data_IF_734107675225
#
_entry.id   IF_734107675225
#
_cell.length_a   1.000
_cell.length_b   1.000
_cell.length_c   1.000
_cell.angle_alpha   90.00
_cell.angle_beta   90.00
_cell.angle_gamma   90.00
#
_symmetry.space_group_name_H-M   'P 1'
#
loop_
_entity.id
_entity.type
_entity.pdbx_description
1 polymer ?
#
# COMPACT_ATOMS: atom_id res chain seq x y z
N UNK A 1 8.39 75.87 -57.31
CA UNK A 1 9.41 75.72 -56.10
C UNK A 1 8.51 75.55 -54.87
N UNK A 2 7.29 75.55 -54.40
CA UNK A 2 6.65 75.56 -53.32
C UNK A 2 5.75 74.41 -53.31
N UNK A 3 5.33 73.64 -54.60
CA UNK A 3 4.92 72.45 -54.14
C UNK A 3 5.52 71.17 -53.84
N UNK A 4 6.94 71.42 -54.17
CA UNK A 4 7.62 70.77 -53.65
C UNK A 4 8.22 70.89 -52.23
N UNK A 5 7.92 71.92 -51.98
CA UNK A 5 7.82 72.02 -50.44
C UNK A 5 6.79 71.59 -49.91
N UNK A 6 5.89 71.74 -49.93
CA UNK A 6 4.59 71.02 -49.55
C UNK A 6 4.50 69.55 -49.75
N UNK A 7 5.44 69.07 -50.19
CA UNK A 7 5.09 67.72 -50.62
C UNK A 7 6.46 67.06 -49.81
N UNK A 8 7.25 67.90 -49.91
CA UNK A 8 8.63 67.35 -48.34
C UNK A 8 7.80 67.28 -47.13
N UNK A 9 7.07 68.01 -47.41
CA UNK A 9 6.48 68.39 -46.00
C UNK A 9 5.49 67.36 -45.93
N UNK A 10 5.08 67.11 -46.25
CA UNK A 10 3.90 65.73 -46.42
C UNK A 10 4.52 64.63 -46.12
N UNK A 11 5.73 64.73 -46.49
CA UNK A 11 6.35 63.56 -46.25
C UNK A 11 6.82 63.26 -45.05
N UNK A 12 7.37 64.37 -45.11
CA UNK A 12 8.01 64.35 -43.99
C UNK A 12 6.61 64.42 -42.59
N UNK A 13 5.58 64.74 -42.79
CA UNK A 13 4.70 64.65 -41.97
C UNK A 13 4.05 62.68 -41.98
N UNK A 14 3.95 62.74 -43.11
CA UNK A 14 3.81 61.69 -42.65
C UNK A 14 5.24 60.16 -42.33
N UNK A 15 6.21 60.61 -42.43
CA UNK A 15 7.44 60.09 -41.64
C UNK A 15 7.14 59.82 -40.58
N UNK A 16 6.85 60.94 -40.32
CA UNK A 16 6.49 61.39 -38.62
C UNK A 16 5.28 60.21 -38.30
N UNK A 17 5.18 60.47 -38.81
CA UNK A 17 3.15 59.77 -38.48
C UNK A 17 3.88 58.46 -38.42
N UNK A 18 4.40 58.19 -39.14
CA UNK A 18 5.09 56.35 -39.34
C UNK A 18 5.54 56.32 -37.96
N UNK A 19 6.41 57.31 -38.01
CA UNK A 19 7.10 56.89 -36.68
C UNK A 19 6.50 57.16 -35.76
N UNK A 20 5.89 57.58 -35.38
CA UNK A 20 4.98 57.55 -34.55
C UNK A 20 3.89 56.74 -34.14
N UNK A 21 3.84 56.06 -35.34
CA UNK A 21 2.91 54.96 -35.48
C UNK A 21 4.04 53.95 -34.92
N UNK A 22 5.04 53.40 -35.50
CA UNK A 22 5.95 52.87 -35.14
C UNK A 22 6.11 53.00 -33.83
N UNK A 23 6.42 53.36 -33.95
CA UNK A 23 6.39 54.10 -31.58
C UNK A 23 5.23 53.62 -31.20
N UNK A 24 4.41 53.80 -31.23
CA UNK A 24 3.29 53.21 -30.82
C UNK A 24 3.17 51.90 -30.72
N UNK A 25 3.36 51.68 -31.62
CA UNK A 25 3.30 49.92 -32.13
C UNK A 25 4.40 49.45 -31.04
N UNK A 26 5.33 49.72 -31.22
CA UNK A 26 6.36 49.08 -30.07
C UNK A 26 5.91 49.57 -28.90
N UNK A 27 5.12 50.22 -28.51
CA UNK A 27 5.02 50.74 -27.40
C UNK A 27 3.91 49.42 -26.62
N UNK A 28 2.73 49.66 -27.98
CA UNK A 28 2.05 48.52 -27.83
C UNK A 28 2.67 47.01 -27.44
N UNK A 29 3.53 47.22 -27.76
CA UNK A 29 3.87 46.06 -28.12
C UNK A 29 5.01 45.33 -27.11
N UNK A 30 5.64 46.46 -26.59
CA UNK A 30 5.79 46.73 -25.34
C UNK A 30 5.10 46.46 -24.12
N UNK A 31 4.13 46.74 -24.05
CA UNK A 31 3.36 46.53 -23.00
C UNK A 31 2.43 45.17 -23.34
N UNK A 32 2.39 44.58 -24.15
CA UNK A 32 2.26 43.64 -24.52
C UNK A 32 3.05 42.54 -23.36
N UNK A 33 4.13 42.69 -24.01
CA UNK A 33 5.15 42.06 -23.64
C UNK A 33 5.32 41.87 -22.13
N UNK A 34 4.99 43.07 -21.68
CA UNK A 34 4.88 43.77 -20.34
C UNK A 34 3.95 42.84 -19.82
N UNK A 35 3.03 42.89 -20.39
CA UNK A 35 1.67 42.10 -19.86
C UNK A 35 1.60 40.66 -19.91
N UNK A 36 2.28 39.96 -20.55
CA UNK A 36 2.46 38.98 -21.04
C UNK A 36 3.25 38.54 -19.90
N UNK A 37 4.60 39.36 -19.92
CA UNK A 37 5.31 38.87 -18.92
C UNK A 37 4.71 39.14 -17.39
N UNK A 38 4.29 39.55 -16.87
CA UNK A 38 3.21 40.16 -16.07
C UNK A 38 2.36 38.69 -15.87
N UNK A 39 1.77 38.39 -16.80
CA UNK A 39 0.78 37.11 -16.92
C UNK A 39 1.51 35.88 -16.49
N UNK A 40 2.68 36.37 -17.08
CA UNK A 40 3.23 34.83 -17.41
C UNK A 40 3.57 34.73 -15.58
N UNK A 41 3.92 35.67 -15.10
CA UNK A 41 4.87 35.81 -13.94
C UNK A 41 3.99 35.80 -12.69
N UNK A 42 2.63 35.73 -13.23
CA UNK A 42 1.74 35.51 -12.16
C UNK A 42 1.20 34.46 -12.59
N UNK A 43 1.26 33.72 -12.85
CA UNK A 43 1.14 32.80 -13.56
C UNK A 43 1.93 31.10 -12.52
N UNK A 44 2.80 31.96 -12.91
CA UNK A 44 4.15 31.53 -11.95
C UNK A 44 4.17 31.37 -10.47
N UNK A 45 3.74 32.58 -10.62
CA UNK A 45 3.19 32.58 -8.91
C UNK A 45 2.19 32.15 -8.19
N UNK A 46 1.03 31.62 -9.00
CA UNK A 46 -0.33 30.99 -9.06
C UNK A 46 0.61 29.65 -8.80
N UNK A 47 1.46 29.00 -9.73
CA UNK A 47 1.82 27.68 -9.59
C UNK A 47 2.65 27.62 -8.24
N UNK A 48 3.09 28.54 -7.93
CA UNK A 48 4.40 28.25 -7.26
C UNK A 48 3.34 28.62 -5.99
N UNK A 49 2.06 28.82 -6.02
CA UNK A 49 1.47 29.45 -4.86
C UNK A 49 0.44 27.98 -5.02
N UNK A 50 0.44 27.60 -5.51
CA UNK A 50 -0.50 26.30 -5.63
C UNK A 50 0.50 25.01 -5.20
N UNK A 51 1.76 24.99 -5.77
CA UNK A 51 2.60 24.18 -5.43
C UNK A 51 2.89 23.97 -4.18
N UNK A 52 2.97 25.48 -3.52
CA UNK A 52 2.73 25.32 -2.43
C UNK A 52 2.26 24.90 -1.06
N UNK A 53 0.85 25.23 -1.88
CA UNK A 53 -0.30 24.56 -0.88
C UNK A 53 0.04 23.43 -1.39
N UNK A 54 -0.12 22.68 -2.07
CA UNK A 54 -0.65 21.59 -2.04
C UNK A 54 0.73 20.78 -1.29
N UNK A 55 2.16 21.39 -1.35
CA UNK A 55 2.84 20.40 -0.46
C UNK A 55 2.72 20.59 0.91
N UNK A 56 1.94 22.02 1.38
CA UNK A 56 1.80 22.27 2.54
C UNK A 56 0.66 21.26 3.16
N UNK A 57 -0.36 21.17 2.57
CA UNK A 57 -1.67 20.33 2.21
C UNK A 57 -1.08 19.03 2.24
N UNK A 58 -0.31 18.28 1.91
CA UNK A 58 0.53 17.44 1.92
C UNK A 58 1.15 17.09 3.14
N UNK A 59 1.47 18.19 3.65
CA UNK A 59 2.73 17.66 4.50
C UNK A 59 1.71 17.66 5.77
N UNK A 60 0.60 18.74 5.60
CA UNK A 60 0.00 18.23 6.38
C UNK A 60 -0.64 17.12 6.81
N UNK A 61 -1.32 16.74 5.82
CA UNK A 61 -1.57 15.15 5.74
C UNK A 61 -0.75 14.53 5.98
N UNK A 62 0.35 14.31 5.81
CA UNK A 62 1.46 13.14 6.29
C UNK A 62 1.48 13.12 7.55
N UNK A 63 1.87 14.61 8.18
CA UNK A 63 1.90 14.59 9.87
C UNK A 63 0.61 13.99 10.70
N UNK A 64 -0.43 14.19 10.06
CA UNK A 64 -1.55 13.75 10.78
C UNK A 64 -1.46 12.20 10.42
N UNK A 65 -1.46 11.96 9.17
CA UNK A 65 -1.49 10.53 9.38
C UNK A 65 -0.51 9.54 9.94
N UNK A 66 0.72 10.36 9.85
CA UNK A 66 2.11 9.44 11.05
C UNK A 66 1.69 9.55 12.75
N UNK A 67 0.89 10.49 13.42
CA UNK A 67 -0.16 10.79 14.16
C UNK A 67 -1.16 9.76 14.74
N UNK A 68 -1.52 9.34 13.55
CA UNK A 68 -2.75 8.82 13.61
C UNK A 68 -2.31 7.62 13.90
N UNK A 69 -1.08 6.78 13.12
CA UNK A 69 -0.42 5.73 13.06
C UNK A 69 0.28 5.42 13.98
N UNK A 70 0.84 6.64 15.01
CA UNK A 70 1.56 5.48 15.73
C UNK A 70 0.46 5.54 17.11
N UNK A 71 -0.54 6.18 17.41
CA UNK A 71 -1.54 6.31 18.06
C UNK A 71 -2.15 4.99 18.13
N UNK A 72 -2.47 4.38 16.92
CA UNK A 72 -2.71 2.51 16.67
C UNK A 72 -1.95 1.96 17.17
N UNK A 73 -0.57 2.29 16.39
CA UNK A 73 0.17 1.68 17.21
C UNK A 73 0.30 1.29 18.73
N UNK A 74 0.44 2.50 19.79
CA UNK A 74 0.39 2.79 20.74
C UNK A 74 -1.00 1.77 21.59
N UNK A 75 -2.14 2.04 21.05
CA UNK A 75 -3.39 1.04 21.53
C UNK A 75 -3.11 -0.27 21.38
N UNK A 76 -2.32 -0.58 20.48
CA UNK A 76 -2.36 -2.15 19.70
C UNK A 76 -1.18 -2.58 21.17
N UNK A 77 -0.10 -2.04 21.02
CA UNK A 77 1.04 -1.90 22.37
C UNK A 77 0.57 -1.94 23.54
N UNK A 78 -1.01 -1.49 23.66
CA UNK A 78 -1.18 -1.76 25.04
C UNK A 78 -1.75 -3.01 25.83
N UNK A 79 -2.17 -3.75 24.72
CA UNK A 79 -3.13 -4.77 24.85
C UNK A 79 -2.07 -5.80 24.54
N UNK A 80 -0.68 -6.11 24.39
CA UNK A 80 -0.01 -7.36 23.72
C UNK A 80 1.11 -7.52 24.95
N UNK A 81 1.27 -6.62 25.87
CA UNK A 81 2.27 -7.61 27.11
C UNK A 81 1.31 -8.74 27.76
N UNK A 82 -0.85 -8.36 27.85
CA UNK A 82 -1.40 -9.44 27.96
C UNK A 82 -1.28 -11.19 27.53
N UNK A 83 -1.37 -10.84 26.49
CA UNK A 83 -1.20 -11.57 25.22
C UNK A 83 -0.35 -12.37 25.15
N UNK A 84 1.35 -12.07 25.68
CA UNK A 84 2.40 -12.79 25.81
C UNK A 84 2.41 -13.32 27.22
N UNK A 85 1.77 -12.81 27.91
CA UNK A 85 1.60 -12.93 29.51
C UNK A 85 1.02 -14.06 29.34
N UNK A 86 0.02 -14.94 28.38
CA UNK A 86 -1.15 -15.99 28.12
C UNK A 86 -0.29 -16.68 27.46
N UNK A 87 0.57 -16.89 26.59
CA UNK A 87 1.55 -17.63 26.06
C UNK A 87 2.20 -18.22 27.24
N UNK A 88 3.04 -17.35 27.63
CA UNK A 88 3.84 -18.16 29.01
C UNK A 88 2.98 -18.62 29.78
N UNK A 89 1.83 -18.16 30.47
CA UNK A 89 0.93 -19.80 31.75
C UNK A 89 0.84 -20.81 30.58
N UNK A 90 0.60 -20.86 29.35
CA UNK A 90 0.15 -21.67 28.43
C UNK A 90 1.20 -22.94 28.28
N UNK A 91 2.08 -22.67 28.29
CA UNK A 91 3.47 -23.19 28.18
C UNK A 91 4.04 -24.11 29.60
N UNK A 92 3.39 -23.66 30.66
CA UNK A 92 3.31 -24.38 32.17
C UNK A 92 1.99 -25.55 32.25
N UNK A 93 1.46 -25.54 30.99
CA UNK A 93 0.30 -26.40 30.96
C UNK A 93 0.50 -27.87 30.60
N UNK A 94 1.14 -28.92 31.47
CA UNK A 94 1.39 -30.28 30.81
C UNK A 94 0.63 -30.55 30.01
N UNK A 95 -0.95 -30.67 29.97
CA UNK A 95 -1.89 -31.39 28.58
C UNK A 95 -1.26 -30.71 27.87
N UNK A 96 -0.81 -31.33 26.49
CA UNK A 96 -0.60 -30.39 25.15
C UNK A 96 -1.29 -30.32 24.46
N UNK A 97 -3.05 -31.10 24.59
CA UNK A 97 -3.80 -31.43 23.67
C UNK A 97 -4.82 -30.05 24.73
N UNK A 98 -5.09 -29.84 25.65
CA UNK A 98 -5.18 -28.55 26.37
C UNK A 98 -4.31 -27.01 25.74
N UNK A 99 -3.19 -27.57 25.88
CA UNK A 99 -2.14 -26.38 25.59
C UNK A 99 -2.16 -25.90 24.13
N UNK A 100 -2.07 -26.55 23.02
CA UNK A 100 -2.86 -26.26 21.76
C UNK A 100 -4.33 -25.70 21.29
N UNK A 101 -5.12 -26.49 22.11
CA UNK A 101 -6.22 -25.71 22.55
C UNK A 101 -6.36 -24.38 23.13
N UNK A 102 -5.86 -24.00 23.95
CA UNK A 102 -5.96 -22.62 24.63
C UNK A 102 -5.09 -22.05 23.17
N UNK A 103 -3.93 -22.30 23.10
CA UNK A 103 -3.37 -21.45 21.96
C UNK A 103 -3.82 -21.32 20.69
N UNK A 104 -4.56 -21.95 19.76
CA UNK A 104 -5.78 -21.57 19.25
C UNK A 104 -7.21 -20.72 19.54
N UNK A 105 -7.31 -20.46 20.45
CA UNK A 105 -8.44 -19.93 21.27
C UNK A 105 -7.74 -18.29 21.31
N UNK A 106 -6.19 -17.85 21.87
CA UNK A 106 -5.38 -16.94 22.22
C UNK A 106 -5.46 -16.44 20.53
N UNK A 107 -5.15 -17.17 19.45
CA UNK A 107 -4.30 -16.81 18.04
C UNK A 107 -5.79 -16.31 17.77
N UNK A 108 -7.17 -16.68 17.73
CA UNK A 108 -8.20 -16.41 17.18
C UNK A 108 -8.85 -15.14 17.99
N UNK A 109 -8.38 -15.03 19.35
CA UNK A 109 -9.06 -13.17 19.55
C UNK A 109 -8.11 -12.36 19.44
N UNK A 110 -6.41 -13.04 19.10
CA UNK A 110 -5.87 -11.04 18.31
C UNK A 110 -6.74 -11.22 17.29
N UNK A 111 -6.42 -12.22 16.09
CA UNK A 111 -7.02 -12.20 14.92
C UNK A 111 -8.24 -11.38 14.88
N UNK A 112 -9.38 -11.89 16.09
CA UNK A 112 -10.72 -11.44 16.32
C UNK A 112 -10.53 -9.53 16.57
N UNK A 113 -9.57 -9.36 17.56
CA UNK A 113 -9.17 -7.91 18.51
C UNK A 113 -8.52 -7.07 16.92
N UNK A 114 -7.52 -7.72 16.02
CA UNK A 114 -6.69 -7.05 15.04
C UNK A 114 -8.30 -6.95 13.74
N UNK A 115 -9.10 -7.61 13.64
CA UNK A 115 -10.14 -7.04 12.67
C UNK A 115 -11.39 -6.87 13.22
N UNK A 116 -11.54 -6.42 14.47
CA UNK A 116 -13.02 -5.92 15.16
C UNK A 116 -12.85 -4.67 14.37
N UNK A 117 -14.46 -3.94 14.57
CA UNK A 117 -15.06 -2.96 14.16
C UNK A 117 -14.26 -2.22 14.58
N UNK A 118 -13.74 -1.91 15.54
CA UNK A 118 -13.16 -0.59 16.44
C UNK A 118 -11.64 0.04 15.79
N UNK A 119 -11.19 -1.39 15.11
CA UNK A 119 -9.89 -1.49 14.49
C UNK A 119 -10.25 -0.88 12.73
N UNK A 120 -11.17 -1.22 12.79
CA UNK A 120 -11.67 -0.59 11.26
C UNK A 120 -12.50 0.89 11.36
N UNK A 121 -12.52 1.38 12.56
CA UNK A 121 -13.12 2.96 12.57
C UNK A 121 -12.07 3.86 12.25
N UNK A 122 -10.70 3.37 12.33
CA UNK A 122 -9.69 4.31 12.31
C UNK A 122 -9.16 4.00 10.90
N UNK A 123 -9.88 3.77 9.47
CA UNK A 123 -9.57 3.48 8.32
C UNK A 123 -9.20 4.90 7.43
N UNK A 124 -9.01 6.16 8.48
CA UNK A 124 -8.58 7.27 7.86
C UNK A 124 -6.86 6.65 7.30
N UNK A 125 -6.14 6.00 8.07
CA UNK A 125 -4.65 5.45 8.00
C UNK A 125 -4.90 4.51 6.63
N UNK A 126 -3.99 4.77 6.31
CA UNK A 126 -3.56 3.77 5.15
C UNK A 126 -2.78 2.55 5.47
N UNK A 127 -3.25 1.29 5.51
CA UNK A 127 -2.64 0.37 5.45
C UNK A 127 -1.70 -0.64 4.47
N UNK A 128 -1.06 -1.19 5.07
CA UNK A 128 -0.07 -2.31 3.98
C UNK A 128 0.07 -3.74 4.57
N UNK A 129 -0.32 -4.66 4.46
CA UNK A 129 -0.12 -5.80 4.63
C UNK A 129 0.87 -6.57 4.73
N UNK A 130 1.67 -7.05 5.19
CA UNK A 130 2.75 -8.03 4.54
C UNK A 130 2.91 -9.52 5.20
N UNK A 131 2.84 -10.19 4.80
CA UNK A 131 3.03 -11.79 5.66
C UNK A 131 4.27 -12.31 5.02
N UNK A 132 4.92 -12.43 6.02
CA UNK A 132 6.19 -13.25 6.43
C UNK A 132 6.48 -14.89 6.17
N UNK A 133 6.63 -15.68 5.04
CA UNK A 133 6.93 -17.15 5.71
C UNK A 133 7.64 -17.54 4.91
N UNK A 134 8.23 -18.87 5.87
CA UNK A 134 9.35 -19.61 5.72
C UNK A 134 9.18 -21.15 6.46
N UNK A 135 10.21 -21.40 6.23
CA UNK A 135 10.30 -22.75 7.23
C UNK A 135 10.65 -22.13 8.79
N UNK A 136 10.52 -22.54 10.00
CA UNK A 136 11.10 -22.47 10.97
C UNK A 136 12.41 -21.89 11.73
N UNK A 137 13.24 -22.72 10.92
CA UNK A 137 14.76 -22.99 10.92
C UNK A 137 15.00 -21.71 9.49
N UNK A 138 14.56 -21.09 9.45
CA UNK A 138 14.65 -20.10 7.88
C UNK A 138 14.77 -18.36 8.65
N UNK A 139 15.18 -17.69 9.48
CA UNK A 139 15.62 -16.67 10.11
C UNK A 139 14.33 -15.81 10.32
N UNK A 140 13.05 -16.24 9.76
CA UNK A 140 12.02 -15.17 9.39
C UNK A 140 11.84 -14.25 10.61
N UNK A 141 11.67 -15.11 12.52
CA UNK A 141 11.17 -14.20 13.19
C UNK A 141 12.90 -13.35 13.42
N UNK A 142 13.60 -13.70 13.23
CA UNK A 142 15.25 -13.15 13.86
C UNK A 142 15.28 -11.54 12.57
N UNK A 143 14.48 -11.48 11.39
CA UNK A 143 14.31 -10.71 10.66
C UNK A 143 13.01 -9.92 11.17
N UNK A 144 12.26 -10.33 11.26
CA UNK A 144 10.86 -9.45 11.35
C UNK A 144 11.51 -8.49 13.47
N UNK A 145 12.08 -9.70 13.63
CA UNK A 145 12.91 -8.67 15.26
C UNK A 145 13.69 -7.77 14.90
N UNK A 146 14.57 -8.17 14.09
CA UNK A 146 15.63 -7.18 13.91
C UNK A 146 14.99 -5.69 13.13
N UNK A 147 13.87 -5.98 12.39
CA UNK A 147 13.12 -4.68 11.58
C UNK A 147 12.77 -4.22 12.32
N UNK A 148 12.15 -4.44 13.54
CA UNK A 148 11.21 -3.59 14.23
C UNK A 148 12.10 -3.11 15.38
N UNK A 149 12.69 -3.98 16.31
CA UNK A 149 13.21 -3.11 16.67
C UNK A 149 14.88 -2.94 16.48
N UNK A 150 15.52 -3.26 15.87
CA UNK A 150 17.07 -2.89 15.44
C UNK A 150 17.96 -3.23 16.30
N UNK A 151 17.44 -5.03 16.88
CA UNK A 151 18.35 -5.88 17.95
C UNK A 151 18.28 -7.29 17.19
N UNK A 152 18.94 -7.97 17.43
CA UNK A 152 19.15 -9.09 16.66
C UNK A 152 18.28 -10.41 17.52
N UNK A 153 17.51 -10.89 18.05
CA UNK A 153 17.15 -11.83 18.69
C UNK A 153 17.26 -13.27 17.93
N UNK A 154 17.93 -14.63 18.11
CA UNK A 154 17.99 -15.87 17.84
C UNK A 154 16.74 -16.54 18.40
N UNK A 155 15.39 -16.77 19.35
CA UNK A 155 14.68 -17.32 19.28
C UNK A 155 13.82 -17.16 17.98
N UNK A 156 13.37 -17.95 17.67
CA UNK A 156 12.36 -18.22 16.83
C UNK A 156 10.44 -18.67 17.24
N UNK A 157 9.40 -17.71 16.98
CA UNK A 157 8.44 -18.17 17.36
C UNK A 157 7.81 -19.31 16.71
N UNK A 158 7.29 -20.51 17.02
CA UNK A 158 6.53 -21.28 16.63
C UNK A 158 4.81 -21.05 15.65
N UNK A 159 4.35 -20.18 16.63
CA UNK A 159 3.16 -19.37 16.23
C UNK A 159 3.12 -18.41 15.43
N UNK A 160 4.73 -17.99 14.93
CA UNK A 160 4.41 -16.55 13.83
C UNK A 160 4.17 -15.41 15.05
N UNK A 161 3.72 -14.72 14.64
CA UNK A 161 3.13 -12.63 15.60
C UNK A 161 2.35 -11.99 14.39
N UNK A 162 1.91 -11.24 15.11
CA UNK A 162 1.26 -9.67 14.26
C UNK A 162 2.33 -8.79 15.16
N UNK A 163 2.21 -7.95 14.00
CA UNK A 163 3.39 -6.81 14.15
C UNK A 163 2.74 -5.32 13.52
N UNK A 164 3.09 -4.07 14.19
CA UNK A 164 2.82 -2.97 13.33
C UNK A 164 3.90 -1.92 13.57
N UNK A 165 4.18 -1.23 12.66
CA UNK A 165 5.11 -0.25 12.69
C UNK A 165 4.86 0.69 11.24
N UNK A 166 5.36 1.93 11.57
CA UNK A 166 4.99 3.22 10.66
C UNK A 166 6.34 2.98 9.61
N UNK A 167 5.77 2.57 8.31
CA UNK A 167 6.63 3.34 7.61
C UNK A 167 6.44 4.01 6.67
N UNK A 168 7.40 5.21 5.80
CA UNK A 168 7.34 5.91 4.36
C UNK A 168 7.67 5.57 3.52
N UNK A 169 6.93 5.71 2.43
CA UNK A 169 6.67 5.00 1.10
C UNK A 169 6.67 6.71 0.13
N UNK A 170 7.43 6.98 -0.81
CA UNK A 170 7.08 7.81 -1.24
C UNK A 170 6.28 9.31 -0.83
N UNK A 171 7.28 9.38 0.45
CA UNK A 171 7.15 10.46 1.49
C UNK A 171 5.65 10.10 2.39
N UNK A 172 5.19 9.47 1.91
CA UNK A 172 3.51 9.60 2.78
C UNK A 172 3.89 8.39 3.39
N UNK A 173 3.38 8.37 5.12
CA UNK A 173 3.49 6.99 6.15
C UNK A 173 2.37 6.42 5.48
N UNK A 174 2.49 5.19 6.11
CA UNK A 174 1.67 3.90 5.94
C UNK A 174 1.62 2.89 7.25
N UNK A 175 0.14 2.40 7.68
CA UNK A 175 0.65 1.72 8.62
C UNK A 175 1.01 0.12 8.17
N UNK A 176 2.04 -0.70 8.43
CA UNK A 176 2.85 -1.20 7.97
C UNK A 176 2.30 -2.77 8.79
N UNK A 177 1.21 -3.66 8.42
CA UNK A 177 1.12 -4.94 9.41
C UNK A 177 1.75 -5.97 9.21
N UNK A 178 2.61 -6.43 9.85
CA UNK A 178 3.58 -7.48 9.67
C UNK A 178 3.26 -9.02 10.14
N UNK A 179 2.64 -9.78 9.69
CA UNK A 179 2.36 -11.76 10.16
C UNK A 179 3.17 -12.35 9.35
N UNK A 180 4.16 -12.40 10.97
CA UNK A 180 4.52 -13.72 10.44
C UNK A 180 4.11 -15.18 10.69
N UNK A 181 3.94 -15.95 9.85
CA UNK A 181 3.44 -17.53 9.68
C UNK A 181 4.04 -18.34 10.21
N UNK A 182 3.55 -18.83 11.04
CA UNK A 182 4.54 -20.17 12.08
C UNK A 182 4.37 -21.36 10.78
N UNK A 183 3.85 -21.50 10.10
CA UNK A 183 3.65 -22.75 8.58
C UNK A 183 2.97 -22.13 7.46
N UNK A 184 2.47 -23.25 6.82
CA UNK A 184 2.25 -23.21 5.15
C UNK A 184 1.13 -22.23 5.22
N UNK A 185 1.56 -20.92 4.22
CA UNK A 185 0.18 -20.38 3.82
C UNK A 185 -1.30 -20.70 3.82
N UNK A 186 -2.21 -20.62 4.83
CA UNK A 186 -3.57 -20.41 4.36
C UNK A 186 -4.51 -20.10 4.35
N UNK A 187 -5.38 -19.97 3.41
CA UNK A 187 -6.60 -19.35 2.93
C UNK A 187 -6.90 -17.97 3.32
N UNK A 188 -6.88 -17.91 4.94
CA UNK A 188 -6.90 -17.06 5.96
C UNK A 188 -5.98 -15.98 5.40
N UNK A 189 -4.58 -16.28 5.16
CA UNK A 189 -3.62 -15.55 5.57
C UNK A 189 -3.86 -14.93 3.82
N UNK A 190 -3.98 -15.94 2.68
CA UNK A 190 -3.93 -15.42 1.32
C UNK A 190 -5.01 -14.25 1.23
N UNK A 191 -6.16 -14.27 1.75
CA UNK A 191 -7.31 -13.42 1.93
C UNK A 191 -7.10 -11.95 2.51
N UNK A 192 -5.63 -12.71 3.21
CA UNK A 192 -5.57 -11.33 4.60
C UNK A 192 -4.02 -10.16 3.20
N UNK A 193 -3.25 -10.90 2.74
CA UNK A 193 -1.94 -10.45 2.86
C UNK A 193 -1.86 -9.20 1.52
N UNK A 194 -1.58 -8.31 1.40
CA UNK A 194 -1.21 -7.63 0.00
C UNK A 194 0.10 -7.44 -0.38
N UNK A 195 1.31 -8.35 0.40
CA UNK A 195 2.33 -9.19 -0.10
C UNK A 195 3.14 -9.83 0.47
N UNK A 196 3.98 -10.85 -0.06
CA UNK A 196 4.44 -11.78 0.94
C UNK A 196 6.07 -11.60 0.57
N UNK A 197 6.67 -11.72 1.95
CA UNK A 197 7.96 -11.86 1.77
C UNK A 197 8.40 -13.99 2.18
N UNK A 198 8.86 -14.45 1.14
CA UNK A 198 9.62 -15.83 1.35
C UNK A 198 10.65 -15.46 1.96
N UNK A 199 10.92 -16.55 2.74
CA UNK A 199 12.74 -16.58 3.87
C UNK A 199 13.09 -17.93 3.90
N UNK A 200 13.84 -17.83 3.30
CA UNK A 200 15.04 -19.45 3.84
C UNK A 200 16.23 -19.04 4.14
N UNK A 201 16.64 -20.34 4.85
CA UNK A 201 18.31 -19.99 5.28
C UNK A 201 18.77 -20.69 4.19
N UNK A 202 20.18 -19.75 3.93
CA UNK A 202 21.62 -20.11 3.09
C UNK A 202 22.58 -21.69 3.62
N UNK A 203 22.17 -21.81 4.38
CA UNK A 203 22.75 -23.28 5.38
C UNK A 203 21.88 -24.33 5.08
N UNK A 204 20.18 -24.14 4.81
CA UNK A 204 19.23 -24.95 5.39
C UNK A 204 18.45 -25.73 3.68
N UNK A 205 18.87 -26.59 2.61
CA UNK A 205 18.44 -27.04 1.60
C UNK A 205 16.78 -27.46 1.80
N UNK A 206 16.43 -27.71 3.07
CA UNK A 206 15.02 -28.08 3.46
C UNK A 206 14.22 -26.69 3.30
N UNK A 207 14.60 -25.79 4.19
CA UNK A 207 14.28 -24.35 3.78
C UNK A 207 14.16 -23.55 2.53
N UNK A 208 15.04 -23.98 2.10
CA UNK A 208 15.07 -23.16 0.38
C UNK A 208 13.68 -24.14 -0.10
N UNK A 209 13.74 -25.01 -0.13
CA UNK A 209 12.77 -26.30 -0.69
C UNK A 209 11.34 -25.94 -0.70
N UNK A 210 11.31 -25.73 0.85
CA UNK A 210 9.51 -25.05 1.47
C UNK A 210 9.45 -24.03 0.43
N UNK A 211 10.43 -22.85 0.56
CA UNK A 211 9.72 -21.90 -0.16
C UNK A 211 8.86 -22.02 -1.70
N UNK A 212 9.32 -22.85 -2.59
CA UNK A 212 8.58 -22.94 -3.30
C UNK A 212 7.45 -23.89 -3.26
N UNK A 213 7.09 -24.65 -2.36
CA UNK A 213 6.47 -25.36 -2.15
C UNK A 213 4.94 -24.22 -1.32
N UNK A 214 5.36 -23.57 -0.61
CA UNK A 214 4.75 -22.77 -0.02
C UNK A 214 4.25 -22.06 -0.60
N UNK A 215 4.83 -21.72 -2.25
CA UNK A 215 4.86 -20.58 -3.06
C UNK A 215 3.70 -21.28 -4.05
N UNK A 216 3.64 -22.70 -4.12
CA UNK A 216 2.26 -23.30 -4.83
C UNK A 216 0.82 -23.14 -3.80
N UNK A 217 1.32 -23.14 -2.80
CA UNK A 217 0.19 -23.56 -1.99
C UNK A 217 -0.42 -22.18 -2.28
N UNK A 218 -0.08 -20.56 -1.84
CA UNK A 218 -0.43 -19.38 -2.03
C UNK A 218 -1.30 -19.04 -3.60
N UNK A 219 -0.48 -19.96 -4.53
CA UNK A 219 -1.00 -19.75 -5.92
C UNK A 219 -2.43 -20.56 -6.08
N UNK A 220 -2.49 -21.61 -4.84
CA UNK A 220 -3.78 -22.56 -5.02
C UNK A 220 -5.01 -21.65 -4.57
N UNK A 221 -4.40 -20.62 -3.63
CA UNK A 221 -5.83 -19.83 -2.90
C UNK A 221 -5.95 -18.32 -3.47
N UNK A 222 -4.77 -17.88 -4.43
CA UNK A 222 -4.97 -16.37 -5.31
C UNK A 222 -4.10 -16.13 -6.63
N UNK A 223 -4.31 -15.62 -6.96
CA UNK A 223 -3.17 -15.67 -8.54
C UNK A 223 -2.10 -14.78 -8.09
N UNK A 224 -0.95 -15.46 -8.06
CA UNK A 224 0.41 -14.67 -8.39
C UNK A 224 0.24 -13.62 -8.88
N UNK A 225 0.19 -12.99 -9.48
CA UNK A 225 0.53 -11.93 -10.68
C UNK A 225 -0.16 -10.37 -9.63
N UNK A 226 -1.34 -11.08 -8.35
CA UNK A 226 -1.80 -10.13 -7.97
C UNK A 226 -1.17 -9.74 -6.62
N UNK A 227 -0.25 -10.27 -5.97
CA UNK A 227 0.95 -10.09 -4.97
C UNK A 227 1.87 -9.81 -5.05
N UNK A 228 2.32 -8.61 -4.90
CA UNK A 228 3.80 -8.56 -5.29
C UNK A 228 4.57 -9.60 -3.72
N UNK A 229 5.34 -9.91 -4.22
CA UNK A 229 7.32 -10.79 -3.61
C UNK A 229 7.97 -10.46 -3.31
N UNK A 230 9.17 -10.70 -2.32
CA UNK A 230 10.13 -10.72 -2.27
C UNK A 230 10.85 -12.28 -1.89
N UNK A 231 11.83 -11.92 -2.41
CA UNK A 231 12.64 -13.59 -2.04
C UNK A 231 13.77 -13.20 -0.82
N UNK A 232 13.86 -13.81 0.01
CA UNK A 232 15.28 -13.64 1.30
C UNK A 232 15.90 -14.66 1.38
N UNK A 233 17.30 -14.74 1.26
CA UNK A 233 17.79 -15.83 2.11
C UNK A 233 18.49 -15.40 2.91
N UNK A 234 18.88 -15.98 4.23
CA UNK A 234 19.35 -15.43 5.76
C UNK A 234 20.29 -16.01 5.71
N UNK A 235 21.71 -15.11 6.42
CA UNK A 235 22.78 -15.50 6.25
C UNK A 235 23.14 -15.83 7.79
N UNK A 236 22.33 -15.77 8.82
CA UNK A 236 22.47 -15.90 10.19
C UNK A 236 22.71 -17.11 10.46
N UNK A 237 22.56 -18.21 9.96
CA UNK A 237 22.88 -19.39 10.56
C UNK A 237 24.42 -19.86 9.97
N UNK A 238 24.52 -19.46 9.45
CA UNK A 238 25.79 -19.81 8.53
C UNK A 238 27.31 -19.79 9.15
N UNK A 239 27.89 -20.42 9.66
CA UNK A 239 29.20 -20.60 10.32
C UNK A 239 30.13 -21.83 9.80
N UNK A 240 31.12 -22.09 10.29
CA UNK A 240 32.29 -23.39 10.06
C UNK A 240 31.59 -24.43 10.45
N UNK A 241 30.71 -24.88 11.23
CA UNK A 241 30.30 -26.00 11.53
C UNK A 241 28.93 -26.49 10.56
N UNK A 242 28.38 -24.86 9.60
CA UNK A 242 27.01 -24.88 8.83
C UNK A 242 27.93 -24.41 7.96
N UNK A 243 28.18 -24.76 6.95
CA UNK A 243 28.37 -23.68 5.66
C UNK A 243 27.35 -23.35 5.00
N UNK A 244 27.66 -22.40 4.18
CA UNK A 244 26.66 -21.80 3.18
C UNK A 244 25.84 -23.27 2.15
N UNK A 245 25.33 -23.43 2.10
CA UNK A 245 24.65 -25.01 0.74
C UNK A 245 23.98 -24.25 -0.21
N UNK A 246 23.10 -22.97 -0.35
CA UNK A 246 22.74 -22.48 -1.41
C UNK A 246 23.42 -21.12 -1.69
N UNK A 247 23.95 -21.56 -2.95
CA UNK A 247 24.36 -20.44 -3.83
C UNK A 247 23.25 -19.31 -4.59
N UNK A 248 24.09 -18.17 -4.78
CA UNK A 248 23.68 -16.96 -5.25
C UNK A 248 22.66 -18.00 -7.01
N UNK A 249 23.39 -18.68 -7.96
CA UNK A 249 22.52 -18.62 -8.62
C UNK A 249 21.27 -19.53 -8.46
N UNK A 250 21.57 -20.33 -7.74
CA UNK A 250 20.28 -21.17 -7.54
C UNK A 250 19.19 -20.19 -6.84
N UNK A 251 19.04 -19.39 -5.89
CA UNK A 251 18.67 -18.42 -5.16
C UNK A 251 18.12 -17.34 -6.50
N UNK A 252 18.53 -17.30 -7.04
CA UNK A 252 18.12 -16.21 -8.07
C UNK A 252 17.46 -16.99 -9.24
N UNK A 253 17.61 -17.94 -9.77
CA UNK A 253 16.48 -18.60 -10.19
C UNK A 253 15.30 -19.18 -9.69
N UNK A 254 15.18 -19.51 -8.19
CA UNK A 254 14.34 -19.53 -7.47
C UNK A 254 13.17 -18.39 -7.61
N UNK A 255 14.22 -17.29 -7.41
CA UNK A 255 13.48 -15.57 -7.62
C UNK A 255 12.32 -15.60 -9.14
N UNK A 256 13.42 -16.30 -10.57
CA UNK A 256 12.48 -16.21 -11.36
C UNK A 256 11.83 -16.92 -11.41
N UNK A 257 11.46 -18.39 -11.01
CA UNK A 257 10.79 -19.18 -10.71
C UNK A 257 9.58 -18.77 -9.81
N UNK A 258 9.25 -17.85 -8.89
CA UNK A 258 8.57 -17.16 -8.10
C UNK A 258 8.08 -15.74 -8.69
N UNK A 259 7.84 -15.68 -10.28
CA UNK A 259 7.42 -14.66 -11.25
C UNK A 259 8.38 -13.52 -11.37
N UNK A 260 9.33 -13.92 -10.92
CA UNK A 260 10.80 -12.81 -11.06
C UNK A 260 11.15 -11.69 -10.03
N UNK A 261 10.21 -11.85 -8.56
CA UNK A 261 10.44 -11.62 -7.77
C UNK A 261 11.83 -10.85 -7.22
N UNK A 262 11.63 -10.00 -6.37
CA UNK A 262 13.63 -9.51 -6.28
C UNK A 262 14.28 -10.24 -5.03
N UNK A 263 15.43 -10.47 -4.69
CA UNK A 263 15.88 -11.27 -4.23
C UNK A 263 16.96 -10.78 -3.01
N UNK A 264 16.95 -10.82 -1.95
CA UNK A 264 17.59 -10.47 -1.36
C UNK A 264 18.42 -11.22 0.10
N UNK A 265 19.54 -11.33 0.06
CA UNK A 265 20.21 -11.95 0.99
C UNK A 265 20.42 -11.04 2.28
N UNK A 266 20.13 -11.67 3.75
CA UNK A 266 20.14 -10.38 4.54
C UNK A 266 20.74 -11.15 5.80
N UNK A 267 21.21 -10.54 6.92
CA UNK A 267 21.47 -10.98 7.92
C UNK A 267 21.51 -9.92 8.96
N UNK A 268 20.28 -10.72 9.73
CA UNK A 268 19.43 -9.54 11.18
C UNK A 268 20.68 -9.28 12.08
N UNK A 269 21.73 -10.39 12.41
CA UNK A 269 22.77 -10.24 13.30
C UNK A 269 23.20 -8.48 13.19
N UNK A 270 23.61 -8.40 11.35
CA UNK A 270 24.25 -7.17 11.50
C UNK A 270 23.10 -6.11 10.37
N UNK A 271 22.26 -6.76 10.53
CA UNK A 271 21.01 -5.84 10.21
C UNK A 271 21.44 -5.74 8.74
N UNK A 272 21.82 -6.05 8.08
CA UNK A 272 22.47 -6.10 6.00
C UNK A 272 21.11 -7.01 5.52
N UNK A 273 20.85 -5.73 4.77
CA UNK A 273 19.53 -5.15 3.83
C UNK A 273 17.95 -5.53 4.65
N UNK A 274 17.83 -5.69 6.17
CA UNK A 274 16.47 -5.93 6.72
C UNK A 274 15.74 -4.74 6.36
N UNK A 275 16.29 -3.50 6.45
CA UNK A 275 14.82 -2.53 6.22
C UNK A 275 14.56 -2.17 4.35
N UNK A 276 15.88 -2.99 3.63
CA UNK A 276 15.56 -2.95 2.30
C UNK A 276 14.26 -3.74 2.34
N UNK A 277 14.53 -5.19 2.35
CA UNK A 277 13.30 -5.69 2.44
C UNK A 277 11.96 -4.82 2.39
N UNK A 278 11.91 -4.84 3.52
CA UNK A 278 10.41 -4.06 4.14
C UNK A 278 10.30 -2.82 3.06
N UNK A 279 11.17 -2.00 2.91
CA UNK A 279 10.76 -1.10 1.96
C UNK A 279 10.48 -1.25 0.94
N UNK A 280 11.53 -2.06 -0.10
CA UNK A 280 11.34 -3.22 -0.92
C UNK A 280 9.54 -2.95 -1.64
N UNK A 281 9.19 -4.08 -0.74
CA UNK A 281 8.01 -4.72 -0.52
C UNK A 281 7.08 -4.11 -0.38
N UNK A 282 6.97 -2.68 0.50
CA UNK A 282 6.17 -2.02 0.65
C UNK A 282 5.16 -1.43 -0.45
N UNK A 283 6.95 -0.79 -1.13
CA UNK A 283 6.63 0.41 -2.51
C UNK A 283 5.62 -0.49 -3.49
N UNK A 284 6.79 -2.01 -3.46
CA UNK A 284 5.76 -2.55 -4.66
C UNK A 284 3.93 -2.50 -4.66
N UNK A 285 3.39 -2.72 -3.16
CA UNK A 285 2.39 -2.64 -2.64
C UNK A 285 1.48 -1.11 -3.37
N UNK A 286 2.36 -0.05 -2.32
CA UNK A 286 1.80 1.33 -3.30
C UNK A 286 2.11 1.35 -4.93
N UNK A 287 3.22 0.77 -5.50
CA UNK A 287 3.09 1.17 -6.65
C UNK A 287 1.59 0.47 -7.37
N UNK A 288 1.48 -0.90 -6.89
CA UNK A 288 0.46 -1.67 -7.78
C UNK A 288 -1.04 -1.12 -7.19
N UNK A 289 -0.96 -0.61 -6.04
CA UNK A 289 -2.08 0.42 -5.79
C UNK A 289 -2.70 1.35 -6.54
N UNK A 290 -1.42 2.33 -6.69
CA UNK A 290 -1.60 3.59 -7.77
C UNK A 290 -2.26 2.91 -9.04
N UNK A 291 -1.34 1.91 -10.30
CA UNK A 291 -1.56 1.29 -11.02
C UNK A 291 -2.87 1.07 -10.99
N UNK A 292 -3.69 0.77 -9.83
CA UNK A 292 -4.98 -0.03 -9.88
C UNK A 292 -5.96 0.64 -9.74
N UNK A 293 -5.35 1.99 -9.15
CA UNK A 293 -6.67 3.38 -9.29
C UNK A 293 -6.43 3.98 -10.37
N UNK A 294 -5.14 4.53 -11.55
CA UNK A 294 -5.07 4.52 -12.86
C UNK A 294 -5.82 4.42 -13.60
N UNK A 295 -6.08 2.54 -13.68
CA UNK A 295 -6.22 1.71 -14.67
C UNK A 295 -8.33 1.82 -14.67
N UNK A 296 -8.87 2.29 -13.42
CA UNK A 296 -10.20 3.05 -12.95
C UNK A 296 -10.07 4.17 -13.28
N UNK A 297 -10.46 4.73 -14.35
CA UNK A 297 -10.41 5.65 -15.08
C UNK A 297 -11.10 6.94 -14.85
N UNK A 298 -11.19 8.14 -15.28
CA UNK A 298 -12.37 9.11 -14.97
C UNK A 298 -13.60 8.45 -15.43
N UNK A 299 -14.94 8.23 -14.66
CA UNK A 299 -16.05 7.41 -15.24
C UNK A 299 -16.03 9.02 -16.59
N UNK A 300 -16.32 8.58 -17.45
CA UNK A 300 -16.40 9.35 -19.24
C UNK A 300 -17.67 10.01 -18.53
N UNK A 301 -17.69 11.69 -17.90
CA UNK A 301 -18.81 12.20 -18.10
C UNK A 301 -20.07 11.69 -19.55
N UNK A 302 -20.95 11.84 -18.59
CA UNK A 302 -22.35 11.58 -19.80
C UNK A 302 -22.15 12.72 -20.82
N UNK A 303 -22.42 12.16 -21.95
CA UNK A 303 -22.29 13.27 -23.23
C UNK A 303 -23.69 14.60 -22.58
N UNK A 304 -22.81 15.47 -22.96
CA UNK A 304 -24.05 17.01 -22.40
C UNK A 304 -25.19 16.58 -23.44
N UNK A 305 -26.50 16.64 -22.20
CA UNK A 305 -28.12 16.29 -22.82
C UNK A 305 -27.53 17.57 -23.67
N UNK A 306 -28.66 17.28 -25.04
CA UNK A 306 -29.16 18.60 -26.01
C UNK A 306 -29.77 20.04 -25.27
N UNK A 307 -29.31 20.88 -25.32
CA UNK A 307 -29.93 21.73 -24.94
C UNK A 307 -31.22 21.74 -25.64
N UNK A 308 -32.46 21.97 -24.46
CA UNK A 308 -34.34 21.95 -24.29
C UNK A 308 -34.93 22.97 -25.24
N UNK A 309 -35.09 22.68 -26.78
CA UNK A 309 -35.95 23.92 -26.95
C UNK A 309 -37.61 23.10 -26.23
N UNK A 310 -38.14 24.07 -25.90
CA UNK A 310 -39.21 23.52 -25.30
C UNK A 310 -40.73 23.34 -26.46
N UNK A 311 -41.47 21.74 -26.09
CA UNK A 311 -42.52 21.34 -26.25
C UNK A 311 -43.35 20.69 -25.30
N UNK A 312 -44.72 21.40 -25.36
CA UNK A 312 -45.70 21.17 -24.97
C UNK A 312 -45.99 19.73 -23.83
N UNK A 313 -46.62 19.61 -22.70
CA UNK A 313 -46.83 18.44 -22.23
C UNK A 313 -48.06 17.89 -22.85
N UNK A 314 -47.69 16.59 -22.41
CA UNK A 314 -48.35 15.24 -22.78
C UNK A 314 -48.08 14.30 -21.78
N UNK A 315 -49.00 13.63 -21.31
CA UNK A 315 -49.48 13.16 -20.34
C UNK A 315 -48.74 12.00 -19.63
N UNK A 316 -47.79 11.38 -18.90
CA UNK A 316 -47.33 10.31 -18.85
C UNK A 316 -48.23 9.20 -18.01
N UNK A 317 -48.88 8.02 -18.68
CA UNK A 317 -49.08 7.46 -17.38
C UNK A 317 -48.11 6.82 -16.10
N UNK A 318 -48.73 6.02 -14.82
CA UNK A 318 -48.14 6.22 -14.01
C UNK A 318 -47.63 4.60 -14.52
N UNK A 319 -46.49 3.54 -14.42
CA UNK A 319 -46.41 2.65 -14.39
C UNK A 319 -45.48 2.03 -12.44
N UNK A 320 -46.28 1.46 -12.37
CA UNK A 320 -46.44 0.65 -11.06
C UNK A 320 -44.84 0.33 -10.58
N UNK A 321 -43.67 0.88 -9.52
CA UNK A 321 -42.79 0.09 -9.61
C UNK A 321 -43.62 -0.70 -7.97
N UNK A 322 -43.59 -1.74 -8.02
CA UNK A 322 -43.65 -3.12 -7.08
C UNK A 322 -43.26 -4.02 -7.59
N UNK A 323 -42.37 -3.90 -7.74
CA UNK A 323 -42.31 -5.47 -7.90
C UNK A 323 -40.49 -5.94 -8.23
N UNK A 324 -39.31 -5.39 -7.33
CA UNK A 324 -37.94 -6.13 -7.08
C UNK A 324 -37.58 -5.93 -5.11
N UNK A 325 -38.65 -6.50 -4.48
CA UNK A 325 -38.39 -6.77 -3.28
C UNK A 325 -38.87 -7.83 -2.80
N UNK A 326 -38.94 -9.19 -3.37
CA UNK A 326 -39.27 -10.17 -3.18
C UNK A 326 -38.84 -11.53 -3.34
N UNK A 327 -37.20 -11.28 -3.16
CA UNK A 327 -36.00 -12.81 -3.37
C UNK A 327 -35.00 -12.51 -2.49
N UNK A 328 -35.38 -12.04 -1.12
CA UNK A 328 -34.13 -11.78 -0.16
C UNK A 328 -35.08 -12.13 1.30
N UNK A 329 -35.56 -13.40 1.38
CA UNK A 329 -36.08 -13.44 2.84
C UNK A 329 -36.58 -14.86 2.34
N UNK A 330 -36.09 -15.76 1.85
CA UNK A 330 -36.46 -17.35 2.41
C UNK A 330 -34.70 -17.95 2.55
N UNK A 331 -34.20 -17.52 3.59
CA UNK A 331 -33.07 -18.43 4.33
C UNK A 331 -32.78 -17.79 5.85
N UNK A 332 -33.72 -18.67 5.96
CA UNK A 332 -33.96 -18.22 8.09
C UNK A 332 -34.95 -19.92 8.31
N UNK A 333 -34.33 -20.11 8.90
CA UNK A 333 -34.85 -21.23 10.66
C UNK A 333 -35.10 -23.19 9.57
N UNK A 334 -33.89 -23.87 9.70
CA UNK A 334 -33.90 -25.17 10.44
C UNK A 334 -33.07 -25.32 11.54
N UNK A 335 -33.63 -24.96 12.12
CA UNK A 335 -33.18 -25.58 14.03
C UNK A 335 -33.57 -26.68 13.91
N UNK A 336 -32.63 -27.71 13.97
CA UNK A 336 -32.86 -29.39 14.45
C UNK A 336 -32.85 -29.51 16.17
N UNK A 337 -33.66 -29.92 16.14
CA UNK A 337 -33.98 -29.89 18.00
C UNK A 337 -32.48 -31.22 18.31
N UNK A 338 -31.29 -31.21 18.98
CA UNK A 338 -30.99 -31.89 19.72
C UNK A 338 -31.25 -32.79 20.42
N UNK A 339 -31.49 -34.18 20.23
CA UNK A 339 -31.98 -35.37 20.99
C UNK A 339 -30.90 -35.63 21.96
N UNK A 340 -30.98 -35.51 23.16
CA UNK A 340 -30.45 -36.44 24.16
C UNK A 340 -30.90 -37.53 23.98
N UNK A 341 -29.71 -38.65 24.13
CA UNK A 341 -29.59 -40.26 23.98
C UNK A 341 -29.39 -40.59 25.67
N UNK A 342 -30.07 -41.28 26.37
CA UNK A 342 -29.61 -41.77 27.66
C UNK A 342 -28.63 -43.00 27.76
N UNK A 343 -27.66 -42.71 28.35
CA UNK A 343 -27.12 -43.74 29.00
C UNK A 343 -25.81 -44.50 28.21
#
# INVERSE_FOLDING_TARGET
MXXXXXXXXXXXXXXXXXXXXXXXXXXXXXXXXXXXXXXXXXXXXXXXXXXXXXXXXXXXXALSNSAAIRAEIQRFESVHPNIYAIYDLIERIEDLALQNQIREHVISIEDSFVNSQEWTLSRSVPELKVGIVGNLSSGKSALVHRYLTGTYVQEESPEGGRFKKEIVVDGQSYLLLIRDEGGPPELQFAAWVDAVVFVFSLEDEISFQTVYNYFLRLCSFRNASEVPMVLVGTQDAISAANPRVIDDSRARKLSTDLKRCTYYETCATYGLNVERVFQDVAQKVVALRKKQQLAIGPCKSLPNSPSHSAVSAASIPAVHINQICATVSNFSSTKRPFQLLPN
#
